data_IF_516022606130
#
_entry.id   IF_516022606130
#
_cell.length_a   1.000
_cell.length_b   1.000
_cell.length_c   1.000
_cell.angle_alpha   90.00
_cell.angle_beta   90.00
_cell.angle_gamma   90.00
#
_symmetry.space_group_name_H-M   'P 1'
#
loop_
_entity.id
_entity.type
_entity.pdbx_description
1 polymer ?
#
# COMPACT_ATOMS: atom_id res chain seq x y z
N UNK A 1 -1.10 -30.14 -79.79
CA UNK A 1 -0.26 -30.19 -78.62
C UNK A 1 0.62 -29.37 -77.95
N UNK A 2 0.03 -28.39 -77.25
CA UNK A 2 1.29 -27.33 -76.37
C UNK A 2 0.71 -27.31 -75.47
N UNK A 3 1.98 -27.44 -74.31
CA UNK A 3 1.40 -27.27 -72.20
C UNK A 3 0.53 -26.05 -71.71
N UNK A 4 -0.31 -26.01 -71.32
CA UNK A 4 -0.74 -24.82 -70.20
C UNK A 4 0.13 -25.10 -69.06
N UNK A 5 0.84 -23.88 -68.67
CA UNK A 5 1.88 -23.71 -67.32
C UNK A 5 0.78 -23.46 -66.56
N UNK A 6 0.55 -24.23 -65.57
CA UNK A 6 -0.26 -23.77 -63.89
C UNK A 6 0.70 -22.84 -63.05
N UNK A 7 -0.13 -21.81 -62.95
CA UNK A 7 0.51 -21.09 -61.90
C UNK A 7 -0.05 -20.82 -60.72
N UNK A 8 0.75 -21.36 -59.77
CA UNK A 8 0.03 -21.89 -58.35
C UNK A 8 0.35 -20.51 -57.87
N UNK A 9 -0.25 -20.12 -56.99
CA UNK A 9 -0.65 -18.63 -56.30
C UNK A 9 -0.78 -19.36 -54.75
N UNK A 10 0.44 -19.03 -54.18
CA UNK A 10 0.55 -18.98 -52.46
C UNK A 10 -0.41 -18.16 -51.56
N UNK A 11 -1.14 -18.52 -51.30
CA UNK A 11 -1.73 -17.16 -50.15
C UNK A 11 -1.23 -16.98 -48.97
N UNK A 12 -0.21 -16.24 -48.88
CA UNK A 12 0.48 -15.81 -47.21
C UNK A 12 -0.99 -15.10 -46.33
N UNK A 13 -1.35 -16.50 -45.59
CA UNK A 13 -2.71 -15.40 -44.64
C UNK A 13 -1.86 -14.43 -43.53
N UNK A 14 -2.04 -13.41 -43.47
CA UNK A 14 -1.95 -12.30 -42.89
C UNK A 14 -2.62 -12.44 -41.45
N UNK A 15 -2.52 -13.22 -40.30
CA UNK A 15 -3.36 -12.69 -39.37
C UNK A 15 -3.35 -11.99 -38.91
N UNK A 16 -5.03 -11.22 -38.71
CA UNK A 16 -5.19 -9.98 -38.58
C UNK A 16 -5.44 -10.18 -36.87
N UNK A 17 -4.37 -8.96 -36.02
CA UNK A 17 -4.69 -9.09 -34.36
C UNK A 17 -5.43 -8.59 -34.20
N UNK A 18 -6.63 -8.72 -34.35
CA UNK A 18 -7.74 -8.31 -33.97
C UNK A 18 -7.87 -6.88 -32.87
N UNK A 19 -7.54 -6.22 -32.83
CA UNK A 19 -6.98 -4.44 -32.07
C UNK A 19 -8.72 -4.31 -31.98
N UNK A 20 -9.93 -4.42 -31.24
CA UNK A 20 -11.42 -4.17 -30.77
C UNK A 20 -10.70 -2.61 -30.36
N UNK A 21 -11.52 -1.59 -30.77
CA UNK A 21 -11.33 -0.20 -30.10
C UNK A 21 -12.46 0.57 -29.96
N UNK A 22 -12.61 0.16 -28.18
CA UNK A 22 -13.64 0.32 -27.39
C UNK A 22 -13.09 1.91 -27.11
N UNK A 23 -14.26 2.66 -27.06
CA UNK A 23 -14.23 4.28 -26.40
C UNK A 23 -13.50 3.76 -25.00
N UNK A 24 -12.50 4.62 -24.76
CA UNK A 24 -11.93 4.03 -23.41
C UNK A 24 -12.36 3.89 -22.03
N UNK A 25 -12.31 2.53 -21.57
CA UNK A 25 -12.97 2.21 -20.68
C UNK A 25 -12.21 1.29 -19.96
N UNK A 26 -11.70 0.98 -18.38
CA UNK A 26 -11.07 -0.10 -18.12
C UNK A 26 -11.65 -1.22 -18.30
N UNK A 27 -10.83 -1.58 -18.74
CA UNK A 27 -11.34 -3.11 -19.58
C UNK A 27 -10.92 -4.26 -17.81
N UNK A 28 -11.19 -4.89 -17.62
CA UNK A 28 -11.45 -5.97 -16.29
C UNK A 28 -10.87 -7.04 -16.75
N UNK A 29 -9.83 -7.51 -15.94
CA UNK A 29 -9.16 -8.87 -16.22
C UNK A 29 -10.25 -10.30 -15.90
N UNK A 30 -10.63 -11.02 -16.94
CA UNK A 30 -11.53 -12.03 -16.20
C UNK A 30 -12.42 -11.92 -15.64
N UNK A 31 -13.03 -10.51 -15.66
CA UNK A 31 -13.61 -9.95 -15.02
C UNK A 31 -14.04 -9.39 -13.52
N UNK A 32 -12.42 -9.27 -13.03
CA UNK A 32 -12.11 -8.94 -11.79
C UNK A 32 -11.73 -7.53 -12.43
N UNK A 33 -12.03 -6.33 -11.69
CA UNK A 33 -11.57 -5.25 -11.42
C UNK A 33 -10.20 -5.29 -10.58
N UNK A 34 -9.72 -5.99 -9.94
CA UNK A 34 -8.61 -5.63 -9.35
C UNK A 34 -7.52 -6.84 -9.49
N UNK A 35 -6.77 -7.01 -10.53
CA UNK A 35 -5.45 -8.20 -10.59
C UNK A 35 -3.84 -7.57 -10.63
N UNK A 36 -3.01 -8.44 -10.46
CA UNK A 36 -2.29 -8.43 -10.43
C UNK A 36 -1.14 -8.79 -11.79
N UNK A 37 0.18 -7.81 -11.88
CA UNK A 37 0.68 -8.53 -12.99
C UNK A 37 2.27 -8.20 -12.04
N UNK A 38 3.06 -9.88 -12.87
CA UNK A 38 3.92 -10.00 -12.04
C UNK A 38 5.21 -9.73 -13.44
N UNK A 39 6.19 -9.31 -13.25
CA UNK A 39 7.16 -9.01 -14.36
C UNK A 39 8.28 -8.88 -14.06
N UNK A 40 9.32 -9.75 -14.73
CA UNK A 40 10.51 -9.43 -13.38
C UNK A 40 10.71 -9.26 -12.40
N UNK A 41 9.73 -10.29 -11.71
CA UNK A 41 9.98 -10.42 -10.31
C UNK A 41 9.06 -9.11 -9.34
N UNK A 42 8.90 -8.18 -10.52
CA UNK A 42 7.98 -7.40 -9.65
C UNK A 42 6.31 -6.97 -9.89
N UNK A 43 5.86 -7.20 -8.49
CA UNK A 43 4.42 -6.96 -8.34
C UNK A 43 4.04 -5.22 -8.84
N UNK A 44 3.05 -5.67 -9.63
CA UNK A 44 2.20 -4.78 -9.56
C UNK A 44 0.54 -5.12 -9.71
N UNK A 45 -0.10 -3.89 -9.15
CA UNK A 45 -1.60 -4.04 -9.06
C UNK A 45 -2.42 -2.95 -9.72
N UNK A 46 -3.17 -3.72 -10.75
CA UNK A 46 -4.08 -2.78 -11.78
C UNK A 46 -5.20 -2.86 -11.45
N UNK A 47 -6.15 -1.23 -10.74
CA UNK A 47 -7.30 -1.02 -10.57
C UNK A 47 -8.07 -0.70 -11.90
N UNK A 48 -8.72 -1.29 -12.30
CA UNK A 48 -9.75 -1.03 -13.34
C UNK A 48 -11.13 0.14 -12.69
N UNK A 49 -11.05 1.26 -13.17
CA UNK A 49 -12.12 2.19 -12.64
C UNK A 49 -12.48 3.36 -13.76
N UNK A 50 -13.25 4.37 -13.26
CA UNK A 50 -13.76 5.42 -14.22
C UNK A 50 -12.46 6.32 -14.75
N UNK A 51 -12.61 6.34 -15.76
CA UNK A 51 -11.23 7.15 -16.07
C UNK A 51 -11.29 8.69 -15.87
N UNK A 52 -9.93 9.11 -15.84
CA UNK A 52 -9.90 10.30 -15.21
C UNK A 52 -10.46 10.58 -13.45
N UNK A 53 -10.67 9.63 -12.95
CA UNK A 53 -10.86 9.95 -11.51
C UNK A 53 -9.72 9.43 -10.60
N UNK A 54 -10.35 9.35 -9.27
CA UNK A 54 -9.03 9.09 -8.31
C UNK A 54 -9.76 7.97 -7.72
N UNK A 55 -9.05 6.54 -7.30
CA UNK A 55 -9.06 5.70 -6.58
C UNK A 55 -8.24 5.72 -5.19
N UNK A 56 -8.91 5.57 -3.79
CA UNK A 56 -8.26 5.73 -2.52
C UNK A 56 -8.15 3.66 -1.98
N UNK A 57 -7.08 3.76 -2.47
CA UNK A 57 -6.71 2.43 -1.68
C UNK A 57 -6.21 2.47 -0.10
N UNK A 58 -6.66 1.88 0.99
CA UNK A 58 -6.38 1.81 2.36
C UNK A 58 -5.12 0.18 2.39
N UNK A 59 -4.03 0.79 2.52
CA UNK A 59 -3.13 0.24 2.85
C UNK A 59 -3.14 -0.81 4.49
N UNK A 60 -3.82 -0.94 4.76
CA UNK A 60 -4.03 -1.13 6.88
C UNK A 60 -3.29 -0.17 7.32
N UNK A 61 -2.25 -1.02 7.97
CA UNK A 61 -1.29 -0.55 9.49
C UNK A 61 -0.21 -0.70 8.75
N UNK A 62 0.61 0.52 9.03
CA UNK A 62 1.66 0.45 8.33
C UNK A 62 2.80 0.94 9.59
N UNK A 63 3.63 0.07 10.23
CA UNK A 63 4.65 0.58 11.32
C UNK A 63 4.98 1.78 10.72
N UNK A 64 4.72 2.97 11.67
CA UNK A 64 6.17 4.26 12.07
C UNK A 64 7.08 4.15 12.74
N UNK A 65 8.08 3.95 12.44
CA UNK A 65 8.98 4.15 13.69
C UNK A 65 9.65 5.81 14.11
N UNK A 66 9.88 6.62 14.57
CA UNK A 66 10.22 7.83 15.23
C UNK A 66 10.94 7.72 16.65
N UNK A 67 12.43 8.27 16.31
CA UNK A 67 12.79 8.49 17.59
C UNK A 67 12.51 9.32 18.70
N UNK A 68 12.79 9.07 19.80
CA UNK A 68 12.33 9.85 20.75
C UNK A 68 13.66 10.24 21.61
N UNK A 69 14.12 11.48 22.11
CA UNK A 69 15.02 11.80 23.03
C UNK A 69 14.11 11.13 24.71
N UNK A 70 14.84 10.97 25.31
CA UNK A 70 14.37 10.54 26.78
C UNK A 70 14.38 11.59 27.64
N UNK A 71 13.55 11.81 27.78
CA UNK A 71 13.28 12.91 29.41
C UNK A 71 14.66 12.90 30.26
N UNK A 72 14.32 14.37 31.07
CA UNK A 72 15.69 14.12 32.23
C UNK A 72 15.90 12.90 33.18
N UNK A 73 14.33 12.81 33.52
CA UNK A 73 14.40 12.25 34.51
C UNK A 73 14.25 9.98 33.99
N UNK A 74 14.72 10.24 33.04
CA UNK A 74 14.57 8.68 32.46
C UNK A 74 13.21 7.99 31.30
N UNK A 75 12.55 9.28 30.94
CA UNK A 75 10.97 8.64 30.67
C UNK A 75 10.74 9.27 29.11
N UNK A 76 10.03 8.24 28.60
CA UNK A 76 9.67 8.74 27.19
C UNK A 76 8.31 8.77 27.08
N UNK A 77 7.54 9.80 26.52
CA UNK A 77 6.07 10.09 26.87
C UNK A 77 5.89 10.25 25.22
N UNK A 78 4.58 9.02 25.58
CA UNK A 78 3.83 8.71 24.15
C UNK A 78 2.69 9.38 23.69
N UNK A 79 2.36 10.85 23.21
CA UNK A 79 0.98 11.01 23.11
C UNK A 79 0.28 9.61 22.18
N UNK A 80 -1.08 10.45 22.56
CA UNK A 80 -2.45 9.53 22.45
C UNK A 80 -2.48 10.12 20.76
N UNK A 81 -1.79 8.73 19.79
CA UNK A 81 -2.68 8.71 18.18
C UNK A 81 -3.28 9.49 18.02
N UNK A 82 -4.03 10.21 16.53
CA UNK A 82 -4.94 10.25 15.90
C UNK A 82 -5.80 9.21 15.86
N UNK A 83 -5.37 7.96 15.45
CA UNK A 83 -6.22 7.30 15.84
C UNK A 83 -6.90 6.96 16.92
N UNK A 84 -6.65 7.36 18.24
CA UNK A 84 -6.76 7.11 19.46
C UNK A 84 -6.47 5.88 20.13
N UNK A 85 -5.91 5.23 19.46
CA UNK A 85 -4.88 3.76 19.81
C UNK A 85 -3.76 3.40 19.80
N UNK A 86 -2.86 2.75 20.42
CA UNK A 86 -1.82 2.16 21.12
C UNK A 86 -1.41 0.32 20.29
N UNK A 87 -2.34 0.56 20.09
CA UNK A 87 -2.75 -1.03 19.21
C UNK A 87 -1.16 -1.69 18.50
N UNK A 88 -0.33 -2.28 18.84
CA UNK A 88 0.69 -2.22 18.04
C UNK A 88 1.98 -1.30 18.27
N UNK A 89 1.91 -0.75 19.50
CA UNK A 89 3.29 0.23 19.89
C UNK A 89 4.44 -0.95 20.19
N UNK A 90 6.00 -0.34 20.16
CA UNK A 90 6.58 -0.99 20.24
C UNK A 90 7.63 -0.27 20.63
N UNK A 91 8.76 0.13 21.77
CA UNK A 91 9.24 0.57 22.15
C UNK A 91 10.96 -0.06 22.07
N UNK A 92 11.85 0.57 21.68
CA UNK A 92 12.98 -0.56 21.01
C UNK A 92 12.71 -1.87 20.56
N UNK A 93 11.99 -2.14 19.75
CA UNK A 93 11.70 -3.27 19.17
C UNK A 93 10.18 -3.95 20.39
N UNK A 94 10.56 -3.89 21.34
CA UNK A 94 9.79 -4.78 22.27
C UNK A 94 8.39 -4.14 22.23
N UNK A 95 7.36 -4.99 22.24
CA UNK A 95 5.59 -4.79 22.17
C UNK A 95 5.33 -4.01 23.90
N UNK A 96 5.01 -2.89 23.41
CA UNK A 96 4.38 -2.71 24.79
C UNK A 96 2.76 -2.79 24.52
N UNK A 97 1.89 -3.15 25.40
CA UNK A 97 0.32 -3.50 25.65
C UNK A 97 -0.12 -1.97 26.50
N UNK A 98 -0.45 -1.07 26.11
CA UNK A 98 -0.68 0.20 26.44
C UNK A 98 -2.36 -0.36 27.31
N UNK A 99 -3.02 -0.91 26.76
CA UNK A 99 -4.14 -1.25 27.52
C UNK A 99 -4.19 -2.07 29.03
N UNK A 100 -2.99 -2.70 29.45
CA UNK A 100 -2.73 -3.22 30.71
C UNK A 100 -1.80 -2.08 31.51
N UNK A 101 -1.72 -0.69 31.19
CA UNK A 101 -0.74 -0.21 31.98
C UNK A 101 -1.72 0.55 32.90
N UNK A 102 -1.44 0.56 33.98
CA UNK A 102 -1.80 0.92 35.23
C UNK A 102 -1.98 3.22 34.73
N UNK A 103 -3.11 3.40 35.52
CA UNK A 103 -3.47 4.77 35.31
C UNK A 103 -2.79 5.48 36.54
N UNK A 104 -1.73 6.44 36.01
CA UNK A 104 -0.93 7.41 37.18
C UNK A 104 -0.54 8.97 36.70
N UNK A 105 -1.17 9.66 37.71
CA UNK A 105 -0.48 11.07 37.51
C UNK A 105 0.81 11.26 36.93
N UNK A 106 1.69 11.97 36.10
CA UNK A 106 2.93 12.11 35.79
C UNK A 106 3.43 13.07 36.54
N UNK A 107 4.66 12.38 37.61
CA UNK A 107 5.78 13.36 38.74
C UNK A 107 6.51 14.29 38.49
N UNK A 108 6.62 14.95 39.51
CA UNK A 108 7.35 15.88 38.31
C UNK A 108 8.92 15.76 38.40
N UNK A 109 9.34 15.79 37.58
CA UNK A 109 11.17 15.69 37.38
C UNK A 109 12.01 16.57 38.35
N UNK A 110 12.75 16.47 39.02
CA UNK A 110 13.56 16.92 40.52
C UNK A 110 14.92 16.13 40.29
N UNK A 111 16.45 16.88 39.60
CA UNK A 111 17.66 16.64 39.58
C UNK A 111 17.91 14.97 38.80
N UNK A 112 16.78 14.79 37.59
CA UNK A 112 16.89 14.00 37.19
C UNK A 112 16.90 12.92 37.70
N UNK A 113 15.43 12.40 38.32
CA UNK A 113 14.94 11.43 38.94
C UNK A 113 12.82 12.06 39.42
N UNK A 114 12.39 11.13 39.51
CA UNK A 114 11.20 11.43 39.58
C UNK A 114 11.23 11.70 40.68
N UNK A 115 10.26 12.84 41.23
CA UNK A 115 9.56 13.18 42.56
C UNK A 115 9.13 12.10 43.45
N UNK A 116 8.09 11.26 43.07
CA UNK A 116 7.69 9.58 43.03
C UNK A 116 8.23 8.63 42.52
N UNK A 117 8.60 7.67 42.71
CA UNK A 117 9.00 6.35 42.19
C UNK A 117 8.43 5.54 41.09
N UNK A 118 8.78 5.95 40.18
CA UNK A 118 7.87 5.01 39.14
C UNK A 118 8.78 3.72 38.23
N UNK A 119 8.73 2.51 38.69
CA UNK A 119 9.53 1.71 38.68
C UNK A 119 8.91 0.72 37.04
N UNK A 120 7.53 0.79 36.90
CA UNK A 120 6.99 0.36 35.57
C UNK A 120 6.36 1.39 35.02
N UNK A 121 6.00 1.08 33.96
CA UNK A 121 5.31 1.90 32.65
C UNK A 121 3.96 2.29 33.33
N UNK A 122 3.66 3.58 32.27
CA UNK A 122 2.07 3.70 32.83
C UNK A 122 1.59 4.43 31.62
N UNK A 123 0.12 5.24 32.34
CA UNK A 123 -0.91 5.49 31.13
C UNK A 123 -0.94 7.21 32.37
N UNK A 124 -1.18 8.15 31.62
CA UNK A 124 -1.30 9.27 32.20
C UNK A 124 -2.67 9.42 32.03
N UNK A 125 -3.67 9.97 33.23
CA UNK A 125 -5.24 10.62 33.19
C UNK A 125 -5.42 10.96 31.50
N UNK A 126 -4.10 11.53 30.95
CA UNK A 126 -4.73 12.08 30.15
C UNK A 126 -4.44 11.10 28.58
N UNK A 127 -4.29 10.16 28.90
CA UNK A 127 -4.12 8.74 27.75
C UNK A 127 -2.78 8.64 27.25
N UNK A 128 -1.69 9.73 27.75
CA UNK A 128 -0.17 9.24 27.13
C UNK A 128 -0.16 8.07 28.28
N UNK A 129 0.91 7.37 27.10
CA UNK A 129 2.04 6.65 27.51
C UNK A 129 3.14 6.81 27.70
N UNK A 130 3.68 6.73 28.88
CA UNK A 130 4.87 6.70 29.34
C UNK A 130 6.15 5.40 29.95
N UNK A 131 6.87 5.87 29.18
CA UNK A 131 8.10 4.43 29.32
C UNK A 131 8.83 4.76 30.52
N UNK A 132 9.44 4.32 31.39
CA UNK A 132 10.22 4.74 32.08
C UNK A 132 11.56 4.54 32.35
N UNK A 133 12.78 4.54 33.37
CA UNK A 133 14.06 3.64 33.04
C UNK A 133 14.12 3.38 31.84
N UNK A 134 14.26 4.48 31.19
CA UNK A 134 15.42 5.10 30.07
C UNK A 134 16.38 5.83 30.44
N UNK A 135 17.42 5.52 29.48
CA UNK A 135 18.69 6.70 29.87
C UNK A 135 18.13 8.12 29.62
N UNK A 136 18.45 8.60 30.35
CA UNK A 136 18.07 10.27 29.94
C UNK A 136 18.96 10.39 28.86
N UNK A 137 18.52 11.47 27.97
CA UNK A 137 18.98 11.98 27.01
C UNK A 137 19.61 10.81 25.70
N UNK A 138 19.02 9.55 26.03
CA UNK A 138 19.10 9.03 24.87
C UNK A 138 17.97 8.99 24.04
N UNK A 139 18.16 7.86 22.52
CA UNK A 139 17.17 8.05 21.29
C UNK A 139 16.49 6.66 22.07
N UNK A 140 15.48 6.70 21.98
CA UNK A 140 14.21 5.60 21.95
C UNK A 140 14.00 5.48 20.64
N UNK A 141 13.63 4.03 20.02
CA UNK A 141 13.05 3.94 19.00
C UNK A 141 11.72 3.90 19.21
N UNK A 142 10.89 4.31 18.85
CA UNK A 142 9.18 4.10 18.82
C UNK A 142 8.37 4.12 17.87
N UNK A 143 8.11 2.28 17.45
CA UNK A 143 7.17 2.20 16.57
C UNK A 143 5.26 1.95 16.79
N UNK A 144 4.62 2.95 15.82
CA UNK A 144 3.58 2.64 16.34
C UNK A 144 2.87 2.47 14.82
N UNK A 145 1.75 1.36 14.79
CA UNK A 145 1.50 1.39 12.94
C UNK A 145 0.29 2.42 13.14
N UNK A 146 0.14 3.08 12.04
CA UNK A 146 -0.71 4.00 11.91
C UNK A 146 -1.15 3.84 10.58
N UNK A 147 -2.65 3.96 9.97
CA UNK A 147 -3.70 3.92 9.30
C UNK A 147 -2.76 4.49 7.54
N UNK A 148 -2.43 3.73 6.54
CA UNK A 148 -1.98 4.41 5.73
C UNK A 148 -2.35 4.03 4.22
N UNK A 149 -3.38 5.42 3.54
CA UNK A 149 -3.91 5.24 2.72
C UNK A 149 -3.21 5.48 1.69
N UNK A 150 -3.49 5.56 0.57
CA UNK A 150 -2.74 6.18 -1.00
C UNK A 150 -4.07 6.45 -2.09
N UNK A 151 -4.28 7.25 -2.40
CA UNK A 151 -4.90 8.18 -2.98
C UNK A 151 -4.04 7.89 -4.88
N UNK A 152 -4.38 7.03 -5.69
CA UNK A 152 -4.13 6.67 -6.89
C UNK A 152 -4.86 7.24 -8.23
N UNK A 153 -4.29 7.82 -9.18
CA UNK A 153 -5.06 8.58 -9.75
C UNK A 153 -5.02 7.59 -11.14
N UNK A 154 -6.56 7.42 -11.83
CA UNK A 154 -7.21 7.15 -12.90
C UNK A 154 -6.53 7.48 -14.34
N UNK A 155 -5.88 6.68 -15.14
CA UNK A 155 -5.44 7.50 -16.17
C UNK A 155 -6.84 7.80 -17.16
N UNK A 156 -6.74 7.98 -18.12
CA UNK A 156 -7.73 8.20 -19.33
C UNK A 156 -8.80 7.11 -19.85
N UNK A 157 -7.72 5.71 -19.72
CA UNK A 157 -7.91 4.96 -20.16
C UNK A 157 -9.08 3.73 -18.78
N UNK A 158 -8.92 4.46 -17.41
CA UNK A 158 -9.70 3.76 -16.83
C UNK A 158 -8.81 2.81 -15.49
N UNK A 159 -7.29 3.03 -16.00
CA UNK A 159 -6.43 2.04 -14.95
C UNK A 159 -5.92 3.08 -13.94
N UNK A 160 -5.96 2.58 -12.82
CA UNK A 160 -4.95 2.65 -11.63
C UNK A 160 -3.74 1.96 -11.29
N UNK A 161 -2.30 2.26 -10.74
CA UNK A 161 -1.44 1.41 -10.40
C UNK A 161 -0.91 1.58 -9.29
N UNK A 162 -1.04 0.11 -8.19
CA UNK A 162 -0.96 0.03 -7.18
C UNK A 162 1.05 -0.64 -7.04
N UNK A 163 1.93 0.13 -6.62
CA UNK A 163 3.34 -0.48 -7.44
C UNK A 163 3.85 0.04 -5.88
N UNK A 164 5.19 -1.13 -5.85
CA UNK A 164 6.00 -0.48 -4.38
C UNK A 164 6.90 0.18 -5.50
N UNK A 165 7.41 1.13 -4.23
CA UNK A 165 8.16 1.94 -4.29
C UNK A 165 9.64 1.88 -3.28
N UNK A 166 10.37 2.67 -3.61
CA UNK A 166 11.82 2.73 -2.96
C UNK A 166 11.93 2.49 -1.28
N UNK A 167 10.86 3.54 -0.91
CA UNK A 167 10.70 3.77 0.17
C UNK A 167 9.68 2.97 1.01
N UNK A 168 8.90 2.32 0.04
CA UNK A 168 7.27 1.46 0.59
C UNK A 168 6.95 0.25 -0.33
N UNK A 169 7.59 -0.91 0.17
CA UNK A 169 6.75 -1.99 -0.28
C UNK A 169 5.31 -2.07 -0.06
N UNK A 170 4.88 -3.06 -1.41
CA UNK A 170 3.26 -3.39 -1.52
C UNK A 170 3.39 -4.54 -0.29
N UNK A 171 2.13 -3.58 -0.02
CA UNK A 171 1.51 -4.21 1.61
C UNK A 171 0.63 -5.89 0.70
N UNK A 172 0.77 -6.77 1.86
CA UNK A 172 0.58 -8.42 1.80
C UNK A 172 -1.37 -8.39 1.88
N UNK A 173 -2.11 -7.38 2.00
CA UNK A 173 -3.25 -7.16 2.09
C UNK A 173 -3.75 -5.42 2.46
N UNK A 174 -4.70 -5.19 1.27
CA UNK A 174 -5.10 -3.87 1.61
C UNK A 174 -6.47 -3.67 1.20
N UNK A 175 -7.39 -2.75 0.83
CA UNK A 175 -8.40 -2.44 0.70
C UNK A 175 -9.07 -1.42 -0.51
N UNK A 176 -10.25 -1.48 -1.16
CA UNK A 176 -10.34 -0.36 -1.93
C UNK A 176 -11.78 0.07 -1.73
N UNK A 177 -12.29 1.01 -1.30
CA UNK A 177 -13.61 1.31 -1.00
C UNK A 177 -14.83 0.28 -0.20
N UNK A 178 -13.62 -0.42 0.85
CA UNK A 178 -14.24 -1.13 2.09
C UNK A 178 -14.11 -2.78 1.25
N UNK A 179 -13.91 -2.75 0.09
CA UNK A 179 -13.25 -4.34 0.06
C UNK A 179 -12.04 -4.77 0.37
N UNK A 180 -11.99 -6.12 0.98
CA UNK A 180 -10.59 -5.89 1.04
C UNK A 180 -10.05 -7.11 0.10
N UNK A 181 -8.52 -7.33 -0.33
CA UNK A 181 -7.85 -7.93 -1.24
C UNK A 181 -6.31 -8.42 -0.52
N UNK A 182 -6.04 -9.79 -1.00
CA UNK A 182 -4.92 -10.36 -0.42
C UNK A 182 -3.99 -9.76 -1.86
N UNK A 183 -2.62 -9.71 -2.04
CA UNK A 183 -1.83 -9.54 -3.04
C UNK A 183 -1.74 -11.40 -3.39
N UNK A 184 -1.57 -12.10 -2.70
CA UNK A 184 -1.82 -13.68 -3.18
C UNK A 184 -3.08 -13.85 -3.53
N UNK A 185 -4.18 -13.72 -3.44
CA UNK A 185 -5.30 -14.33 -4.29
C UNK A 185 -5.89 -13.04 -5.34
N UNK A 186 -4.97 -12.16 -5.46
CA UNK A 186 -5.38 -11.84 -6.82
C UNK A 186 -5.13 -12.19 -8.62
N UNK A 187 -5.99 -12.49 -9.37
CA UNK A 187 -5.69 -12.93 -10.61
C UNK A 187 -4.55 -12.72 -11.26
N UNK A 188 -3.27 -13.36 -11.82
CA UNK A 188 -2.30 -12.76 -12.52
C UNK A 188 -2.74 -12.18 -13.67
N UNK A 189 -2.48 -11.72 -14.25
CA UNK A 189 -2.63 -11.14 -15.64
C UNK A 189 -1.40 -11.55 -16.58
N UNK A 190 -0.23 -11.74 -16.08
CA UNK A 190 1.26 -11.98 -16.85
C UNK A 190 1.56 -11.12 -17.52
N UNK A 191 0.94 -9.95 -18.16
CA UNK A 191 1.43 -8.69 -19.12
C UNK A 191 0.29 -7.61 -18.66
N UNK A 192 0.62 -6.33 -18.35
CA UNK A 192 -0.12 -5.14 -18.57
C UNK A 192 -0.51 -4.33 -19.42
N UNK A 193 -1.83 -3.91 -19.50
CA UNK A 193 -2.59 -3.26 -20.75
C UNK A 193 -1.95 -1.48 -20.60
N UNK A 194 -1.73 -1.61 -22.00
CA UNK A 194 -1.43 -0.36 -22.10
C UNK A 194 -2.26 0.97 -22.39
N UNK A 195 -2.10 1.98 -22.30
CA UNK A 195 -3.21 3.00 -22.31
C UNK A 195 -2.09 3.95 -23.58
N UNK A 196 -2.23 4.16 -24.46
CA UNK A 196 -1.99 5.19 -25.53
C UNK A 196 -3.46 6.28 -25.92
N UNK A 197 -2.59 8.15 -26.11
CA UNK A 197 -3.38 8.78 -25.93
C UNK A 197 -2.81 9.04 -27.66
N UNK A 198 -3.99 9.55 -28.08
CA UNK A 198 -3.11 10.12 -29.44
C UNK A 198 -4.43 10.77 -30.03
N UNK A 199 -4.38 11.83 -30.78
CA UNK A 199 -5.01 13.43 -31.11
C UNK A 199 -6.34 13.64 -30.23
N UNK A 200 -5.73 13.30 -29.17
CA UNK A 200 -6.93 13.19 -27.22
C UNK A 200 -7.77 12.49 -27.49
N UNK A 201 -7.72 11.29 -28.44
CA UNK A 201 -8.27 10.22 -27.80
C UNK A 201 -7.38 9.10 -27.13
N UNK A 202 -8.05 8.56 -26.45
CA UNK A 202 -7.59 7.36 -25.69
C UNK A 202 -7.69 6.04 -26.10
N UNK A 203 -6.96 5.10 -26.04
CA UNK A 203 -7.27 3.87 -26.81
C UNK A 203 -6.23 2.58 -25.86
N UNK A 204 -7.44 1.83 -25.33
CA UNK A 204 -7.21 0.67 -24.78
C UNK A 204 -6.26 -0.41 -25.31
N UNK A 205 -5.00 -0.99 -24.89
CA UNK A 205 -4.54 -2.38 -25.73
C UNK A 205 -4.03 -3.29 -24.56
N UNK A 206 -4.85 -4.19 -24.67
CA UNK A 206 -4.60 -5.13 -23.95
C UNK A 206 -4.12 -6.78 -24.47
N UNK A 207 -2.90 -7.43 -23.62
CA UNK A 207 -2.47 -8.47 -24.49
C UNK A 207 -3.73 -9.38 -24.83
N UNK A 208 -3.41 -10.10 -25.83
CA UNK A 208 -4.09 -11.05 -26.53
C UNK A 208 -4.44 -12.85 -25.16
N UNK A 209 -3.80 -12.38 -24.42
CA UNK A 209 -3.78 -13.40 -23.31
C UNK A 209 -4.95 -13.55 -22.50
N UNK A 210 -5.73 -11.81 -22.68
CA UNK A 210 -6.45 -11.71 -21.64
C UNK A 210 -8.34 -12.10 -22.17
N UNK A 211 -8.20 -12.38 -23.73
CA UNK A 211 -9.74 -12.70 -24.13
C UNK A 211 -9.96 -14.57 -24.47
N UNK A 212 -9.25 -15.23 -23.47
CA UNK A 212 -9.44 -16.45 -23.33
C UNK A 212 -9.43 -17.30 -22.08
#
# INVERSE_FOLDING_TARGET
>A
MRKANKLVAIVLGVGAIASSISPASAVPYKGSNVYKVVKEGVTSIYISSTANSRVQVDLGSVERSTARIVGACGEVRISVPNSGSFTGLKVDGASISADSLPSQVMPSCVNGTFSEPRPDNFRTPNGQVVIVNKTPGAAVAIALPNEATRNLSVNACGFAILRATTSTALPDSFSISGTDYTTASLQDAGDAPICRTSGGESTVYVPGSWTN
#
